data_IF_954334332917
#
_entry.id   IF_954334332917
#
_cell.length_a   1.000
_cell.length_b   1.000
_cell.length_c   1.000
_cell.angle_alpha   90.00
_cell.angle_beta   90.00
_cell.angle_gamma   90.00
#
_symmetry.space_group_name_H-M   'P 1'
#
loop_
_entity.id
_entity.type
_entity.pdbx_description
1 polymer ?
#
# COMPACT_ATOMS: atom_id res chain seq x y z
N UNK A 1 -0.27 11.37 -14.01
CA UNK A 1 -0.04 10.85 -15.19
C UNK A 1 -1.15 12.84 -15.94
N UNK A 2 -0.15 13.30 -17.19
CA UNK A 2 -0.92 14.14 -17.75
C UNK A 2 -2.46 14.57 -18.05
N UNK A 3 -2.53 13.02 -18.79
CA UNK A 3 -4.16 12.34 -18.77
C UNK A 3 -5.21 13.23 -17.27
N UNK A 4 -4.87 12.30 -16.25
CA UNK A 4 -5.47 12.99 -15.30
C UNK A 4 -5.57 14.17 -14.91
N UNK A 5 -4.17 14.86 -15.11
CA UNK A 5 -4.24 16.65 -14.67
C UNK A 5 -5.26 17.14 -15.84
N UNK A 6 -5.02 16.88 -16.89
CA UNK A 6 -6.04 17.71 -18.01
C UNK A 6 -7.10 17.51 -17.77
N UNK A 7 -8.26 16.18 -17.32
CA UNK A 7 -9.18 16.09 -16.98
C UNK A 7 -9.55 17.22 -15.66
N UNK A 8 -8.90 16.84 -14.14
CA UNK A 8 -9.11 17.72 -13.56
C UNK A 8 -9.26 18.80 -13.50
N UNK A 9 -8.08 19.65 -14.82
CA UNK A 9 -8.31 21.35 -15.16
C UNK A 9 -9.51 21.27 -15.59
N UNK A 10 -9.86 20.45 -16.96
CA UNK A 10 -11.03 20.49 -17.13
C UNK A 10 -12.60 20.83 -16.11
N UNK A 11 -12.89 19.85 -15.44
CA UNK A 11 -14.03 19.67 -14.58
C UNK A 11 -14.26 20.27 -13.61
N UNK A 12 -12.90 20.92 -13.12
CA UNK A 12 -12.84 21.54 -11.78
C UNK A 12 -11.76 23.48 -11.46
N UNK A 13 -11.18 23.19 -12.65
CA UNK A 13 -10.08 24.38 -12.31
C UNK A 13 -10.64 26.01 -11.88
N UNK A 14 -11.70 26.05 -13.24
CA UNK A 14 -12.36 27.42 -12.94
C UNK A 14 -12.61 27.71 -11.47
N UNK A 15 -13.38 26.81 -10.90
CA UNK A 15 -13.74 26.87 -9.43
C UNK A 15 -13.22 26.70 -8.55
N UNK A 16 -11.99 26.30 -8.76
CA UNK A 16 -11.08 26.35 -7.54
C UNK A 16 -9.32 26.96 -8.02
N UNK A 17 -9.16 27.29 -9.15
CA UNK A 17 -8.00 28.08 -9.47
C UNK A 17 -7.30 28.86 -8.27
N UNK A 18 -7.69 29.35 -7.52
CA UNK A 18 -7.09 30.63 -6.70
C UNK A 18 -6.95 29.82 -5.05
N UNK A 19 -7.07 28.44 -4.97
CA UNK A 19 -6.62 27.18 -3.98
C UNK A 19 -5.53 26.34 -4.43
N UNK A 20 -5.49 26.26 -5.64
CA UNK A 20 -4.40 25.68 -6.25
C UNK A 20 -2.67 26.18 -6.32
N UNK A 21 -2.24 25.54 -5.17
CA UNK A 21 -1.12 26.04 -4.72
C UNK A 21 0.30 25.28 -5.51
N UNK A 22 0.05 24.13 -6.30
CA UNK A 22 0.60 22.87 -7.12
C UNK A 22 0.23 21.54 -7.35
N UNK A 23 1.17 21.16 -8.23
CA UNK A 23 0.20 19.62 -8.34
C UNK A 23 1.85 18.79 -8.10
N UNK A 24 0.78 18.28 -7.15
CA UNK A 24 2.03 16.38 -7.30
C UNK A 24 1.67 15.41 -7.69
N UNK A 25 3.42 15.44 -8.00
CA UNK A 25 3.13 13.99 -9.07
C UNK A 25 4.18 13.02 -7.52
N UNK A 26 3.29 11.84 -7.65
CA UNK A 26 3.57 10.79 -6.76
C UNK A 26 4.33 9.64 -7.52
N UNK A 27 5.66 9.37 -7.58
CA UNK A 27 6.00 7.72 -8.57
C UNK A 27 5.44 6.81 -7.80
N UNK A 28 4.69 5.94 -8.70
CA UNK A 28 3.97 4.82 -8.12
C UNK A 28 4.89 3.85 -7.79
N UNK A 29 6.03 3.33 -7.97
CA UNK A 29 7.26 2.16 -8.21
C UNK A 29 7.92 2.40 -6.45
N UNK A 30 7.63 3.89 -6.23
CA UNK A 30 8.90 3.90 -5.00
C UNK A 30 7.57 5.17 -3.84
N UNK A 31 6.84 5.41 -4.17
CA UNK A 31 5.61 5.86 -2.76
C UNK A 31 5.80 4.95 -2.12
N UNK A 32 5.35 5.44 -0.23
CA UNK A 32 4.82 4.78 0.57
C UNK A 32 3.15 4.78 1.09
N UNK A 33 3.06 3.86 1.23
CA UNK A 33 1.32 3.91 1.30
C UNK A 33 0.62 3.15 -0.48
N UNK A 34 -0.09 3.57 -0.32
CA UNK A 34 -1.08 3.70 -1.67
C UNK A 34 -0.45 4.13 -2.79
N UNK A 35 -0.51 3.56 -3.81
CA UNK A 35 0.49 3.88 -5.16
C UNK A 35 -0.35 4.40 -6.29
N UNK A 36 -0.04 4.96 -7.17
CA UNK A 36 -1.30 5.98 -8.02
C UNK A 36 -0.61 5.09 -9.30
N UNK A 37 -0.51 3.87 -9.88
CA UNK A 37 -0.28 3.20 -10.81
C UNK A 37 -1.29 3.39 -11.76
N UNK A 38 -1.15 3.94 -13.55
CA UNK A 38 -2.05 3.93 -14.49
C UNK A 38 -1.88 2.95 -14.92
N UNK A 39 -3.46 2.34 -16.07
CA UNK A 39 -3.50 1.24 -16.86
C UNK A 39 -2.03 0.28 -17.57
N UNK A 40 -1.36 1.64 -17.59
CA UNK A 40 -0.14 1.65 -18.95
C UNK A 40 1.08 1.14 -17.87
N UNK A 41 1.17 1.25 -16.55
CA UNK A 41 2.32 0.79 -15.49
C UNK A 41 2.29 -0.56 -15.15
N UNK A 42 3.46 -0.84 -15.54
CA UNK A 42 3.86 -2.53 -14.81
C UNK A 42 4.60 -2.36 -13.80
N UNK A 43 3.77 -3.17 -11.81
CA UNK A 43 4.84 -3.35 -11.30
C UNK A 43 5.94 -3.80 -11.20
N UNK A 44 6.13 -4.52 -11.42
CA UNK A 44 7.96 -4.75 -11.90
C UNK A 44 8.69 -4.24 -12.77
N UNK A 45 8.40 -3.10 -13.22
CA UNK A 45 9.38 -2.47 -14.42
C UNK A 45 9.09 -1.25 -13.94
N UNK A 46 9.95 -0.45 -13.11
CA UNK A 46 9.83 0.80 -12.86
C UNK A 46 10.99 1.84 -13.88
N UNK A 47 10.23 2.79 -13.57
CA UNK A 47 9.86 4.10 -14.86
C UNK A 47 10.91 4.93 -14.61
N UNK A 48 11.39 5.95 -15.11
CA UNK A 48 11.96 7.25 -14.72
C UNK A 48 10.83 8.18 -14.89
N UNK A 49 10.71 9.00 -13.84
CA UNK A 49 9.18 9.97 -14.03
C UNK A 49 9.46 11.09 -14.60
N UNK A 50 10.94 11.24 -15.69
CA UNK A 50 11.20 12.68 -15.97
C UNK A 50 10.08 13.08 -17.31
N UNK A 51 9.98 11.69 -18.46
CA UNK A 51 9.04 12.19 -19.03
C UNK A 51 7.27 12.31 -18.65
N UNK A 52 7.01 11.76 -17.09
CA UNK A 52 5.85 12.20 -17.27
C UNK A 52 5.68 13.84 -16.15
N UNK A 53 7.23 13.85 -15.77
CA UNK A 53 6.81 15.11 -15.13
C UNK A 53 6.64 16.50 -16.38
N UNK A 54 7.63 15.95 -17.10
CA UNK A 54 7.72 17.18 -18.42
C UNK A 54 6.07 17.20 -18.93
N UNK A 55 5.75 16.02 -19.12
CA UNK A 55 3.82 15.67 -20.18
C UNK A 55 3.16 16.57 -18.75
N UNK A 56 3.16 16.61 -17.81
CA UNK A 56 2.44 17.81 -16.64
C UNK A 56 2.80 19.22 -16.49
N UNK A 57 3.53 19.27 -17.38
CA UNK A 57 4.45 20.64 -17.12
C UNK A 57 4.22 21.25 -18.04
N UNK A 58 3.61 20.37 -19.54
CA UNK A 58 3.36 20.80 -21.16
C UNK A 58 1.58 20.96 -20.42
N UNK A 59 0.89 19.92 -20.10
CA UNK A 59 -0.54 20.09 -19.90
C UNK A 59 -0.35 21.37 -18.99
N UNK A 60 0.02 21.42 -17.88
CA UNK A 60 0.04 22.86 -17.18
C UNK A 60 0.19 24.47 -18.18
N UNK A 61 1.38 24.21 -18.51
CA UNK A 61 1.61 25.48 -19.67
C UNK A 61 0.81 25.74 -20.66
N UNK A 62 0.07 24.52 -21.26
CA UNK A 62 -1.11 24.81 -22.10
C UNK A 62 -2.43 25.05 -21.75
N UNK A 63 -2.54 25.41 -20.36
CA UNK A 63 -3.74 25.77 -19.70
C UNK A 63 -3.35 26.88 -19.25
N UNK A 64 -2.51 27.83 -19.21
CA UNK A 64 -1.93 29.09 -18.25
C UNK A 64 -1.31 29.08 -17.12
N UNK A 65 -1.11 27.59 -16.45
CA UNK A 65 -0.57 27.29 -15.62
C UNK A 65 1.08 26.97 -15.29
N UNK A 66 2.15 27.47 -15.96
CA UNK A 66 2.69 27.39 -16.46
C UNK A 66 3.65 27.25 -15.16
N UNK A 67 3.62 28.39 -14.56
CA UNK A 67 4.36 28.77 -13.23
C UNK A 67 4.07 27.96 -11.65
N UNK A 68 2.97 26.81 -11.77
CA UNK A 68 2.45 26.44 -11.07
C UNK A 68 3.53 25.18 -10.71
N UNK A 69 3.86 24.98 -9.18
CA UNK A 69 5.07 24.18 -8.89
C UNK A 69 4.76 22.72 -8.83
N UNK A 70 5.60 21.92 -9.66
CA UNK A 70 5.10 20.78 -9.42
C UNK A 70 5.77 19.75 -8.34
N UNK A 71 5.11 19.70 -7.15
CA UNK A 71 5.85 18.53 -6.19
C UNK A 71 5.99 17.35 -6.45
N UNK A 72 7.59 16.72 -6.43
CA UNK A 72 7.77 15.22 -6.71
C UNK A 72 7.98 14.50 -5.81
N UNK A 73 6.88 13.62 -5.69
CA UNK A 73 6.82 12.76 -4.13
C UNK A 73 7.27 11.26 -4.65
N UNK A 74 7.34 10.30 -3.46
CA UNK A 74 7.84 9.17 -4.07
C UNK A 74 8.83 8.99 -4.34
N UNK A 75 10.38 8.41 -3.64
CA UNK A 75 11.28 7.74 -3.75
C UNK A 75 12.67 8.50 -3.05
N UNK A 76 12.02 10.47 -3.15
CA UNK A 76 12.92 11.31 -2.71
C UNK A 76 13.69 10.98 -1.44
N UNK A 77 14.48 11.23 -1.50
CA UNK A 77 15.59 10.58 -0.31
C UNK A 77 16.56 11.97 0.02
N UNK A 78 17.42 12.51 -0.66
CA UNK A 78 18.24 13.60 -1.08
C UNK A 78 18.14 14.17 -2.19
N UNK A 79 18.12 15.82 -2.24
CA UNK A 79 18.27 16.48 -3.66
C UNK A 79 19.58 15.90 -4.80
N UNK A 80 20.17 15.58 -4.10
CA UNK A 80 21.73 15.46 -5.08
C UNK A 80 20.89 14.11 -5.94
N UNK A 81 19.96 13.65 -5.50
CA UNK A 81 19.23 12.36 -6.35
C UNK A 81 18.75 13.17 -7.37
N UNK A 82 18.21 14.05 -7.47
CA UNK A 82 16.73 14.80 -8.28
C UNK A 82 17.42 16.04 -8.70
N UNK A 83 18.87 16.61 -9.26
CA UNK A 83 19.78 17.44 -9.46
C UNK A 83 19.23 18.13 -11.30
N UNK A 84 19.19 16.72 -12.06
CA UNK A 84 18.45 16.58 -12.94
C UNK A 84 17.19 17.45 -13.73
N UNK A 85 16.58 17.39 -12.41
CA UNK A 85 15.30 18.46 -12.52
C UNK A 85 15.22 19.45 -11.76
N UNK A 86 16.22 20.22 -11.09
CA UNK A 86 16.25 21.16 -10.34
C UNK A 86 17.06 22.54 -11.54
N UNK A 87 16.21 23.36 -11.49
CA UNK A 87 16.43 24.44 -12.62
C UNK A 87 16.46 24.05 -14.12
N UNK A 88 15.39 23.15 -14.12
CA UNK A 88 15.66 22.58 -15.44
C UNK A 88 14.37 22.81 -16.13
N UNK A 89 15.03 24.00 -17.67
CA UNK A 89 13.96 24.65 -18.12
C UNK A 89 12.35 24.20 -18.45
N UNK A 90 12.99 22.70 -18.78
CA UNK A 90 11.63 21.79 -19.58
C UNK A 90 10.67 21.45 -18.46
N UNK A 91 11.02 21.50 -17.11
CA UNK A 91 10.37 20.97 -16.11
C UNK A 91 9.73 22.34 -15.23
N UNK A 92 10.27 23.36 -15.19
CA UNK A 92 10.02 24.79 -14.82
C UNK A 92 9.95 24.18 -13.42
N UNK A 93 9.57 25.03 -12.52
CA UNK A 93 9.17 24.78 -11.04
C UNK A 93 9.00 24.07 -10.32
N UNK A 94 9.61 22.73 -9.61
CA UNK A 94 9.48 22.29 -8.76
C UNK A 94 10.14 21.92 -6.66
N UNK A 95 9.20 21.40 -6.14
CA UNK A 95 9.34 21.24 -4.72
C UNK A 95 9.62 19.36 -4.81
N UNK A 96 10.03 19.33 -3.48
CA UNK A 96 10.24 17.77 -3.33
C UNK A 96 9.34 17.80 -1.56
N UNK A 97 8.26 16.06 -1.60
CA UNK A 97 7.49 15.71 -0.53
C UNK A 97 8.91 14.49 -0.16
N UNK A 98 9.07 14.66 1.35
CA UNK A 98 9.42 13.47 1.97
C UNK A 98 9.60 12.89 2.99
N UNK A 99 8.46 11.75 2.25
CA UNK A 99 7.67 10.88 2.77
C UNK A 99 8.09 10.30 4.06
N UNK A 100 9.30 8.89 3.78
CA UNK A 100 9.60 7.96 4.42
C UNK A 100 10.52 8.48 5.64
N UNK A 101 11.73 9.35 4.66
CA UNK A 101 12.91 9.76 5.16
C UNK A 101 12.50 10.46 6.69
N UNK A 102 11.75 10.80 7.46
CA UNK A 102 11.26 11.58 8.35
C UNK A 102 10.79 10.95 10.05
N UNK A 103 10.00 9.48 8.95
CA UNK A 103 9.59 8.66 9.76
C UNK A 103 11.11 8.11 10.86
N UNK A 104 12.49 7.85 10.37
CA UNK A 104 12.81 8.00 11.53
C UNK A 104 14.10 9.55 12.56
N UNK A 105 12.73 10.13 12.81
CA UNK A 105 13.18 11.45 13.35
C UNK A 105 12.77 11.41 14.68
N UNK A 106 13.30 11.71 16.14
CA UNK A 106 12.67 12.20 17.24
C UNK A 106 11.47 12.35 17.31
N UNK A 107 10.77 13.10 16.61
CA UNK A 107 9.37 14.17 16.63
C UNK A 107 8.41 12.78 15.65
N UNK A 108 9.16 11.82 15.02
CA UNK A 108 8.27 10.71 14.43
C UNK A 108 7.33 9.85 15.41
N UNK A 109 6.01 10.06 15.77
CA UNK A 109 5.26 9.33 16.34
C UNK A 109 5.03 7.81 16.28
N UNK A 110 5.99 6.71 15.70
CA UNK A 110 5.99 5.36 15.46
C UNK A 110 6.64 5.43 16.21
N UNK A 111 6.67 3.95 16.84
CA UNK A 111 7.28 3.06 17.91
C UNK A 111 9.13 2.82 17.70
N UNK A 112 9.40 2.77 18.70
CA UNK A 112 11.08 2.43 19.16
C UNK A 112 11.09 1.01 18.19
N UNK A 113 10.40 0.02 17.91
CA UNK A 113 9.97 -0.98 17.71
C UNK A 113 10.38 -0.99 16.05
N UNK A 114 9.16 0.07 15.52
CA UNK A 114 9.21 -0.13 13.97
C UNK A 114 10.88 1.21 13.76
N UNK A 115 11.17 2.03 14.03
CA UNK A 115 12.06 2.61 14.04
C UNK A 115 13.50 2.11 13.96
N UNK A 116 13.58 0.65 14.89
CA UNK A 116 14.44 -0.01 14.76
C UNK A 116 14.39 -1.39 13.43
N UNK A 117 13.01 -1.55 13.32
CA UNK A 117 13.15 -2.17 12.06
C UNK A 117 13.44 -1.19 10.76
N UNK A 118 13.48 -0.05 10.03
CA UNK A 118 13.65 0.22 9.42
C UNK A 118 14.80 0.76 9.20
N UNK A 119 16.01 0.52 9.87
CA UNK A 119 17.59 0.58 9.94
C UNK A 119 17.93 -0.67 9.42
N UNK A 120 17.05 -1.70 9.38
CA UNK A 120 17.65 -2.93 9.05
C UNK A 120 17.15 -3.63 7.28
N UNK A 121 16.70 -2.58 6.87
CA UNK A 121 15.91 -2.83 5.92
C UNK A 121 16.84 -3.05 4.55
N UNK A 122 16.69 -3.94 3.94
CA UNK A 122 17.17 -4.41 2.67
C UNK A 122 15.94 -3.80 1.79
N UNK A 123 16.35 -3.98 0.13
CA UNK A 123 16.00 -3.45 -1.25
C UNK A 123 14.43 -4.13 -1.02
N UNK A 124 14.58 -5.77 -0.84
CA UNK A 124 13.46 -6.20 -1.38
C UNK A 124 12.42 -6.73 -0.29
N UNK A 125 12.74 -5.83 1.29
CA UNK A 125 12.10 -5.57 2.66
C UNK A 125 10.36 -4.93 2.24
N UNK A 126 10.41 -3.93 1.40
CA UNK A 126 9.40 -3.06 0.68
C UNK A 126 8.78 -3.97 -0.37
N UNK A 127 7.78 -4.22 -0.18
CA UNK A 127 6.42 -4.63 -0.96
C UNK A 127 5.63 -3.72 -1.59
N UNK A 128 5.10 -3.98 -2.93
CA UNK A 128 3.94 -3.70 -3.53
C UNK A 128 2.92 -4.49 -3.41
N UNK A 129 1.48 -4.13 -2.78
CA UNK A 129 0.70 -5.54 -2.72
C UNK A 129 -0.94 -4.54 -2.71
N UNK A 130 -1.99 -5.33 -3.25
CA UNK A 130 -3.28 -5.27 -3.49
C UNK A 130 -4.05 -5.37 -2.00
N UNK A 131 -3.40 -5.68 -0.90
CA UNK A 131 -4.25 -6.17 -0.05
C UNK A 131 -5.08 -4.76 1.09
N UNK A 132 -4.72 -3.42 0.59
CA UNK A 132 -5.43 -2.67 1.23
C UNK A 132 -6.76 -2.43 0.99
N UNK A 133 -8.15 -2.89 2.04
CA UNK A 133 -9.53 -2.18 1.70
C UNK A 133 -9.75 -1.00 0.69
N UNK A 134 -8.78 -0.11 0.42
CA UNK A 134 -9.14 0.59 -1.15
C UNK A 134 -9.24 -0.26 -2.62
N UNK A 135 -8.36 -1.59 -2.69
CA UNK A 135 -8.53 -2.03 -3.67
C UNK A 135 -7.63 -1.26 -4.70
N UNK A 136 -6.70 -0.27 -4.09
CA UNK A 136 -5.11 -0.36 -4.64
C UNK A 136 -4.27 -0.63 -3.94
N UNK A 137 -3.40 -0.69 -4.99
CA UNK A 137 -2.10 -1.01 -5.04
C UNK A 137 -1.35 -0.57 -3.91
N UNK A 138 -0.56 -0.90 -2.44
CA UNK A 138 0.12 -0.18 -1.99
C UNK A 138 1.27 -0.63 -1.45
N UNK A 139 2.32 0.21 -0.86
CA UNK A 139 3.60 -0.19 -0.81
C UNK A 139 3.78 -0.03 0.82
N UNK A 140 4.53 -1.01 1.42
CA UNK A 140 4.44 -1.54 2.74
C UNK A 140 5.58 -2.60 3.17
N UNK A 141 6.42 -2.48 4.67
CA UNK A 141 7.26 -3.19 4.59
C UNK A 141 6.99 -4.70 4.96
N UNK A 142 7.71 -6.07 4.70
CA UNK A 142 7.20 -7.04 4.57
C UNK A 142 7.21 -7.52 5.73
N UNK A 143 6.66 -8.00 6.53
CA UNK A 143 6.67 -8.03 7.88
C UNK A 143 5.56 -9.78 7.74
N UNK A 144 5.58 -10.23 9.02
CA UNK A 144 4.62 -11.11 9.01
C UNK A 144 3.19 -11.17 8.74
N UNK A 145 2.61 -9.79 9.28
CA UNK A 145 1.46 -9.42 8.98
C UNK A 145 1.12 -9.04 7.48
N UNK A 146 2.43 -8.51 6.41
CA UNK A 146 1.98 -9.20 4.99
C UNK A 146 2.03 -10.55 4.60
N UNK A 147 3.05 -11.44 5.37
CA UNK A 147 3.01 -12.21 4.88
C UNK A 147 1.82 -13.27 5.00
N UNK A 148 1.13 -13.03 5.98
CA UNK A 148 0.07 -13.69 6.53
C UNK A 148 -1.21 -13.21 5.05
N UNK A 149 -1.19 -12.30 4.93
CA UNK A 149 -2.06 -11.96 4.15
C UNK A 149 -1.63 -12.34 2.54
N UNK A 150 -0.53 -12.43 2.00
CA UNK A 150 0.11 -13.43 0.89
C UNK A 150 -0.19 -14.37 1.10
N UNK A 151 -0.36 -15.59 2.11
CA UNK A 151 -0.49 -16.97 2.48
C UNK A 151 -2.07 -17.02 2.17
N UNK A 152 -2.45 -16.09 2.63
CA UNK A 152 -4.48 -16.28 2.58
C UNK A 152 -4.53 -16.26 1.04
N UNK A 153 -4.25 -15.25 0.16
CA UNK A 153 -4.70 -15.15 -1.64
C UNK A 153 -3.60 -16.11 -1.96
N UNK A 154 -2.44 -16.04 -2.11
CA UNK A 154 -1.98 -17.86 -2.57
C UNK A 154 -2.72 -19.26 -2.39
N UNK A 155 -2.93 -19.28 -0.92
CA UNK A 155 -4.10 -20.72 -1.19
C UNK A 155 -5.50 -20.48 -1.10
N UNK A 156 -6.39 -19.50 -2.25
CA UNK A 156 -7.71 -19.19 -2.11
C UNK A 156 -7.93 -20.35 -3.51
N UNK A 157 -8.81 -20.64 -3.08
CA UNK A 157 -9.17 -22.14 -4.13
C UNK A 157 -10.55 -21.69 -4.41
N UNK A 158 -10.99 -22.23 -5.67
CA UNK A 158 -12.52 -21.89 -6.09
C UNK A 158 -13.52 -22.91 -5.37
N UNK A 159 -14.84 -22.76 -4.97
CA UNK A 159 -15.75 -23.81 -4.21
C UNK A 159 -17.02 -23.88 -5.30
N UNK A 160 -17.45 -24.90 -5.38
CA UNK A 160 -19.44 -24.96 -5.50
C UNK A 160 -19.59 -25.31 -4.27
N UNK A 161 -21.18 -25.28 -4.23
CA UNK A 161 -22.11 -25.11 -3.33
C UNK A 161 -23.09 -26.58 -3.76
N UNK A 162 -23.01 -27.07 -4.80
CA UNK A 162 -23.18 -28.16 -5.24
C UNK A 162 -22.37 -29.18 -5.95
N UNK A 163 -22.33 -30.68 -5.82
CA UNK A 163 -21.48 -31.63 -6.15
C UNK A 163 -21.27 -31.77 -7.85
N UNK A 164 -20.66 -31.58 -8.51
CA UNK A 164 -20.40 -31.80 -10.00
C UNK A 164 -19.18 -32.51 -10.63
N UNK A 165 -18.82 -32.77 -11.40
CA UNK A 165 -17.41 -33.59 -12.08
C UNK A 165 -16.82 -32.43 -12.10
N UNK A 166 -16.57 -31.33 -11.69
CA UNK A 166 -15.08 -30.66 -11.90
C UNK A 166 -15.17 -30.29 -10.42
N UNK A 167 -15.92 -30.04 -9.55
CA UNK A 167 -16.20 -29.71 -8.42
C UNK A 167 -16.62 -31.17 -7.73
N UNK A 168 -15.77 -32.17 -7.34
CA UNK A 168 -16.01 -33.31 -6.66
C UNK A 168 -15.77 -33.71 -5.02
N UNK A 169 -14.68 -32.72 -4.54
CA UNK A 169 -14.02 -33.28 -3.03
C UNK A 169 -14.61 -32.36 -2.64
N UNK A 170 -15.46 -33.14 -1.61
CA UNK A 170 -15.99 -32.37 -0.25
C UNK A 170 -15.37 -31.54 0.89
N UNK A 171 -15.92 -30.63 1.20
CA UNK A 171 -14.98 -29.87 2.01
C UNK A 171 -15.70 -29.35 3.16
N UNK A 172 -15.88 -29.34 4.46
CA UNK A 172 -16.90 -28.62 5.68
C UNK A 172 -16.39 -27.71 6.29
N UNK A 173 -17.27 -26.66 5.32
CA UNK A 173 -17.30 -25.53 6.15
C UNK A 173 -17.73 -24.70 6.77
N UNK A 174 -18.85 -25.33 7.64
CA UNK A 174 -19.48 -25.31 8.97
C UNK A 174 -20.53 -26.73 9.19
N UNK A 175 -20.87 -26.94 10.58
CA UNK A 175 -21.57 -27.96 11.15
C UNK A 175 -22.67 -28.09 10.30
N UNK A 176 -23.44 -27.32 9.57
CA UNK A 176 -24.34 -27.83 8.10
C UNK A 176 -24.18 -27.59 6.96
N UNK A 177 -23.18 -26.80 6.85
CA UNK A 177 -22.69 -26.82 5.34
C UNK A 177 -21.46 -27.40 4.93
N UNK A 178 -21.71 -28.06 4.01
CA UNK A 178 -20.65 -28.92 2.84
C UNK A 178 -20.13 -28.07 1.66
N UNK A 179 -19.26 -27.48 1.43
CA UNK A 179 -18.86 -27.05 -0.25
C UNK A 179 -18.29 -28.13 -0.94
N UNK A 180 -17.95 -28.10 -2.45
CA UNK A 180 -17.03 -28.59 -3.11
C UNK A 180 -16.00 -28.09 -3.84
N UNK A 181 -15.25 -28.96 -3.75
CA UNK A 181 -13.41 -28.61 -4.32
C UNK A 181 -13.41 -29.46 -5.08
N UNK A 182 -12.15 -28.87 -6.27
CA UNK A 182 -11.44 -29.60 -6.96
C UNK A 182 -10.87 -30.38 -6.18
N UNK A 183 -10.32 -31.85 -7.42
CA UNK A 183 -9.70 -32.90 -6.66
C UNK A 183 -7.83 -32.33 -6.54
N UNK A 184 -7.65 -31.39 -7.91
CA UNK A 184 -6.32 -30.78 -7.60
C UNK A 184 -6.49 -29.67 -6.32
N UNK A 185 -7.30 -28.96 -5.93
CA UNK A 185 -7.09 -28.08 -5.06
C UNK A 185 -6.87 -28.97 -3.17
N UNK A 186 -6.99 -30.10 -3.29
CA UNK A 186 -6.73 -31.25 -2.12
C UNK A 186 -5.66 -31.09 -1.58
N UNK A 187 -4.15 -30.98 -2.03
CA UNK A 187 -3.45 -30.45 -2.03
C UNK A 187 -3.18 -29.01 -0.97
N UNK A 188 -3.38 -28.34 -1.54
CA UNK A 188 -3.44 -26.47 -0.89
C UNK A 188 -4.35 -27.06 0.33
N UNK A 189 -5.41 -27.58 0.10
CA UNK A 189 -5.82 -27.89 1.84
C UNK A 189 -4.75 -28.90 2.74
N UNK A 190 -4.23 -29.75 2.38
CA UNK A 190 -3.93 -30.43 3.30
C UNK A 190 -2.30 -29.84 3.66
N UNK A 191 -2.14 -28.69 2.87
CA UNK A 191 -0.63 -27.52 3.01
C UNK A 191 -1.20 -26.94 4.14
N UNK A 192 -2.73 -26.11 4.03
CA UNK A 192 -3.08 -25.41 4.95
C UNK A 192 -3.36 -26.22 6.55
N UNK A 193 -3.66 -27.10 6.14
CA UNK A 193 -4.22 -27.75 7.48
C UNK A 193 -3.16 -28.30 8.20
N UNK A 194 -1.91 -28.72 7.59
CA UNK A 194 -0.24 -28.64 8.36
C UNK A 194 0.42 -27.71 8.62
N UNK A 195 -0.31 -26.25 8.65
CA UNK A 195 0.08 -25.17 8.66
C UNK A 195 -0.78 -24.64 10.09
N UNK A 196 -1.94 -25.16 10.35
CA UNK A 196 -2.57 -24.83 11.37
C UNK A 196 -4.04 -24.33 11.04
N UNK A 197 -4.27 -23.81 10.12
CA UNK A 197 -4.92 -22.96 9.27
C UNK A 197 -6.09 -23.93 8.85
N UNK A 198 -7.22 -24.39 9.90
CA UNK A 198 -8.20 -24.86 9.73
C UNK A 198 -9.92 -24.94 9.81
N UNK A 199 -9.83 -23.42 9.28
CA UNK A 199 -10.67 -22.28 9.47
C UNK A 199 -11.14 -21.57 8.19
N UNK A 200 -11.86 -22.21 7.41
CA UNK A 200 -12.53 -21.46 5.94
C UNK A 200 -13.30 -20.07 6.20
N UNK A 201 -12.98 -18.95 5.27
CA UNK A 201 -13.58 -18.17 5.06
C UNK A 201 -14.18 -17.58 3.49
N UNK A 202 -15.53 -17.83 3.29
CA UNK A 202 -15.94 -17.38 1.91
C UNK A 202 -15.28 -15.67 1.24
N UNK A 203 -14.85 -16.14 0.43
CA UNK A 203 -14.07 -14.33 -0.23
C UNK A 203 -15.48 -13.84 -1.32
N UNK A 204 -15.71 -12.04 -1.24
CA UNK A 204 -16.97 -11.53 -2.19
C UNK A 204 -16.52 -12.38 -3.31
N UNK A 205 -15.68 -12.88 -4.00
CA UNK A 205 -15.49 -13.44 -5.26
C UNK A 205 -15.60 -15.02 -5.56
N UNK A 206 -16.51 -15.46 -4.44
CA UNK A 206 -17.10 -16.83 -4.08
C UNK A 206 -16.05 -18.12 -4.43
N UNK A 207 -14.74 -17.61 -3.74
CA UNK A 207 -13.49 -18.53 -3.67
C UNK A 207 -13.40 -18.86 -1.80
N UNK A 208 -12.72 -20.11 -1.42
CA UNK A 208 -12.19 -19.97 -0.13
C UNK A 208 -10.71 -19.66 0.16
N UNK A 209 -10.73 -19.56 1.71
CA UNK A 209 -9.66 -18.48 1.97
C UNK A 209 -9.71 -19.91 3.10
N UNK A 210 -8.11 -19.80 3.74
CA UNK A 210 -7.51 -21.00 4.85
C UNK A 210 -7.07 -19.62 6.06
N UNK A 211 -7.41 -20.14 7.46
CA UNK A 211 -7.57 -19.00 8.26
C UNK A 211 -6.93 -20.43 9.84
N UNK A 212 -5.95 -19.78 11.18
CA UNK A 212 -6.14 -20.54 12.00
C UNK A 212 -7.12 -19.29 12.76
N UNK A 213 -7.47 -20.58 13.91
CA UNK A 213 -8.74 -20.40 14.56
C UNK A 213 -8.29 -18.54 15.43
N UNK A 214 -6.84 -18.10 15.64
CA UNK A 214 -6.74 -16.96 16.16
C UNK A 214 -7.01 -15.68 15.06
N UNK A 215 -6.82 -16.13 13.69
CA UNK A 215 -6.62 -15.31 12.62
C UNK A 215 -8.07 -15.20 12.73
N UNK A 216 -8.68 -15.98 12.60
CA UNK A 216 -10.53 -16.39 12.91
C UNK A 216 -11.14 -15.09 13.63
N UNK A 217 -10.73 -15.41 14.85
CA UNK A 217 -11.86 -14.64 15.63
C UNK A 217 -11.02 -13.27 15.70
N UNK A 218 -9.75 -12.66 15.50
CA UNK A 218 -8.99 -11.47 15.45
C UNK A 218 -9.81 -10.58 14.23
N UNK A 219 -10.15 -11.44 13.08
CA UNK A 219 -10.85 -10.80 12.12
C UNK A 219 -12.20 -10.30 12.22
N UNK A 220 -12.66 -11.46 13.13
CA UNK A 220 -14.35 -11.39 13.74
C UNK A 220 -14.10 -10.45 14.57
N UNK A 221 -13.93 -9.83 15.46
CA UNK A 221 -13.50 -8.74 16.49
C UNK A 221 -13.25 -7.15 16.08
N UNK A 222 -12.39 -7.68 14.39
CA UNK A 222 -12.02 -6.68 13.69
C UNK A 222 -13.21 -6.02 12.70
N UNK A 223 -14.05 -7.18 12.43
CA UNK A 223 -15.55 -6.54 11.25
C UNK A 223 -16.40 -6.28 12.58
N UNK A 224 -16.56 -6.66 13.74
CA UNK A 224 -17.30 -6.50 14.75
C UNK A 224 -17.03 -4.71 14.87
N UNK A 225 -15.91 -4.28 15.33
CA UNK A 225 -15.52 -3.24 15.25
C UNK A 225 -14.94 -1.76 14.49
N UNK A 226 -15.68 -2.68 13.24
CA UNK A 226 -15.47 -1.88 11.92
C UNK A 226 -17.12 -0.83 11.72
N UNK A 227 -16.39 0.50 11.65
CA UNK A 227 -16.86 1.68 11.88
C UNK A 227 -17.62 2.23 9.85
N UNK A 228 -17.05 1.49 9.27
CA UNK A 228 -17.54 1.57 7.76
C UNK A 228 -16.85 2.59 6.70
N UNK A 229 -15.56 3.24 7.42
CA UNK A 229 -14.61 4.49 7.52
C UNK A 229 -14.39 4.35 5.84
N UNK A 230 -14.44 3.67 5.16
CA UNK A 230 -14.59 3.25 3.21
C UNK A 230 -15.41 3.15 3.10
N UNK A 231 -16.75 3.72 2.78
CA UNK A 231 -18.18 3.34 1.88
C UNK A 231 -18.97 2.16 2.69
N UNK A 232 -19.09 1.83 4.45
CA UNK A 232 -19.15 0.57 4.49
C UNK A 232 -18.37 -0.75 4.41
N UNK A 233 -16.99 -0.16 4.76
CA UNK A 233 -15.54 -0.75 4.66
C UNK A 233 -15.93 -2.48 5.07
N UNK A 234 -15.85 -3.02 6.23
CA UNK A 234 -15.04 -4.18 6.67
C UNK A 234 -14.87 -5.38 5.68
N UNK A 235 -13.29 -4.34 5.61
CA UNK A 235 -12.37 -4.99 4.90
C UNK A 235 -12.25 -4.87 2.92
N UNK A 236 -13.05 -4.36 2.60
CA UNK A 236 -14.06 -3.57 1.28
C UNK A 236 -13.45 -4.85 0.23
N UNK A 237 -14.16 -5.25 -0.68
CA UNK A 237 -14.61 -5.19 -1.86
C UNK A 237 -14.31 -4.69 -3.39
N UNK A 238 -13.62 -3.70 -3.19
CA UNK A 238 -13.90 -3.08 -4.49
C UNK A 238 -13.13 -3.60 -5.57
N UNK A 239 -12.14 -4.60 -5.42
CA UNK A 239 -11.85 -4.85 -6.06
C UNK A 239 -12.62 -6.42 -7.23
N UNK A 240 -13.55 -6.58 -6.78
CA UNK A 240 -14.32 -7.53 -6.56
C UNK A 240 -15.11 -7.12 -8.05
N UNK A 241 -15.13 -7.69 -8.89
CA UNK A 241 -16.52 -7.40 -10.23
C UNK A 241 -17.95 -7.72 -9.36
N UNK A 242 -18.52 -8.00 -8.68
CA UNK A 242 -19.47 -8.13 -7.90
C UNK A 242 -20.63 -6.93 -7.40
N UNK A 243 -19.44 -6.28 -7.30
CA UNK A 243 -19.91 -4.70 -6.24
C UNK A 243 -19.71 -5.29 -4.53
N UNK A 244 -20.01 -5.81 -4.05
CA UNK A 244 -20.23 -6.60 -2.64
C UNK A 244 -19.71 -5.55 -1.84
N UNK A 245 -18.76 -4.39 -1.86
CA UNK A 245 -18.38 -3.58 -1.19
C UNK A 245 -19.27 -3.52 0.09
N UNK A 246 -18.67 -3.81 1.85
CA UNK A 246 -19.46 -3.76 2.76
C UNK A 246 -20.50 -4.88 2.82
N UNK A 247 -20.84 -5.21 2.04
CA UNK A 247 -22.02 -6.77 2.36
C UNK A 247 -21.54 -8.29 2.32
N UNK A 248 -20.75 -8.33 2.14
CA UNK A 248 -19.56 -9.55 2.06
C UNK A 248 -17.93 -9.32 2.76
N UNK A 249 -17.89 -9.57 3.64
CA UNK A 249 -16.64 -9.24 4.46
C UNK A 249 -15.29 -10.17 3.65
N UNK A 250 -14.37 -9.43 3.48
CA UNK A 250 -13.23 -9.90 2.20
C UNK A 250 -12.06 -9.78 3.45
N UNK A 251 -11.97 -11.00 3.80
CA UNK A 251 -10.69 -11.36 4.91
C UNK A 251 -9.46 -11.55 3.94
N UNK A 252 -9.52 -11.24 2.96
CA UNK A 252 -7.91 -11.58 1.87
C UNK A 252 -7.25 -9.91 2.55
N UNK A 253 -7.71 -8.52 2.86
CA UNK A 253 -8.02 -7.31 3.39
C UNK A 253 -7.54 -7.37 5.07
N UNK A 254 -7.49 -6.31 5.31
CA UNK A 254 -7.60 -6.02 6.88
C UNK A 254 -8.40 -4.47 7.16
N UNK A 255 -8.49 -4.44 8.60
CA UNK A 255 -8.40 -3.25 9.09
C UNK A 255 -7.81 -1.99 9.40
N UNK A 256 -7.55 -0.99 7.81
CA UNK A 256 -6.63 -0.24 7.68
C UNK A 256 -6.40 0.47 8.95
N UNK A 257 -7.62 1.31 9.51
CA UNK A 257 -7.42 2.12 10.57
C UNK A 257 -6.92 1.63 11.44
N UNK A 258 -7.14 0.25 12.02
CA UNK A 258 -6.90 -0.28 13.40
C UNK A 258 -5.73 -0.38 13.05
N UNK A 259 -5.22 -1.11 11.76
CA UNK A 259 -3.29 -1.70 11.71
C UNK A 259 -2.80 -0.08 11.85
N UNK A 260 -3.53 1.19 11.47
CA UNK A 260 -2.20 1.82 11.36
C UNK A 260 -2.47 3.08 12.86
N UNK A 261 -3.62 2.78 13.09
CA UNK A 261 -3.78 3.89 14.83
C UNK A 261 -2.65 2.72 15.76
N UNK A 262 -2.56 1.21 15.62
CA UNK A 262 -1.97 0.68 16.46
C UNK A 262 -0.30 1.05 16.09
N UNK A 263 0.19 1.37 14.98
CA UNK A 263 1.58 1.94 14.61
C UNK A 263 2.84 2.75 15.84
N UNK A 264 1.75 3.46 16.12
CA UNK A 264 2.12 4.63 16.92
C UNK A 264 2.06 4.18 18.52
N UNK A 265 1.27 3.45 18.90
CA UNK A 265 0.54 3.07 20.56
C UNK A 265 1.39 1.86 20.83
N UNK A 266 0.93 0.73 20.30
CA UNK A 266 1.91 -0.51 20.55
C UNK A 266 2.91 -0.67 20.39
N UNK A 267 3.67 -0.60 19.04
CA UNK A 267 4.64 -1.12 18.54
C UNK A 267 4.75 -2.63 17.74
N UNK A 268 3.56 -3.32 17.97
CA UNK A 268 3.57 -4.84 17.21
C UNK A 268 4.26 -4.24 16.15
N UNK A 269 5.17 -5.49 15.23
CA UNK A 269 6.06 -4.91 14.25
C UNK A 269 5.60 -6.20 13.45
N UNK A 270 4.81 -7.14 14.05
CA UNK A 270 4.19 -8.60 13.64
C UNK A 270 2.96 -8.45 13.17
N UNK A 271 2.02 -7.83 13.88
CA UNK A 271 0.24 -7.89 13.55
C UNK A 271 0.20 -6.68 13.31
N UNK A 272 0.98 -5.98 12.58
CA UNK A 272 0.27 -4.26 11.78
C UNK A 272 1.04 -4.41 10.70
N UNK A 273 0.87 -3.07 9.44
CA UNK A 273 1.06 -2.73 8.68
C UNK A 273 1.66 -1.15 8.75
N UNK A 274 3.08 -1.01 8.59
CA UNK A 274 3.97 -0.17 8.51
C UNK A 274 3.94 0.09 6.74
N UNK A 275 3.72 1.57 6.43
CA UNK A 275 3.66 1.87 4.57
C UNK A 275 5.14 2.45 4.90
N UNK A 276 5.51 2.47 4.08
CA UNK A 276 7.21 2.66 3.53
C UNK A 276 7.52 2.85 2.12
N UNK A 277 7.73 3.71 1.38
CA UNK A 277 8.72 3.85 0.62
C UNK A 277 9.93 2.64 0.22
N UNK A 278 9.67 2.42 -1.24
CA UNK A 278 10.59 1.16 -1.44
C UNK A 278 12.45 1.75 -1.43
N UNK A 279 12.54 3.04 -0.92
CA UNK A 279 13.83 3.68 -0.76
C UNK A 279 13.91 3.51 1.16
N UNK A 280 13.67 2.81 1.42
CA UNK A 280 13.47 3.27 3.32
C UNK A 280 15.00 1.83 3.61
N UNK A 281 15.28 1.15 2.36
CA UNK A 281 16.52 0.47 2.55
C UNK A 281 18.11 1.41 2.81
N UNK A 282 18.04 2.43 2.31
CA UNK A 282 18.60 3.67 2.03
C UNK A 282 19.13 3.93 3.82
N UNK A 283 18.49 3.82 5.24
CA UNK A 283 18.42 4.34 5.96
C UNK A 283 19.49 3.40 6.30
N UNK A 284 19.78 1.79 6.32
CA UNK A 284 21.10 1.43 6.71
C UNK A 284 22.28 2.05 6.52
N UNK A 285 22.50 2.81 5.59
CA UNK A 285 23.67 3.39 4.81
C UNK A 285 24.07 5.18 5.09
N UNK A 286 22.19 5.51 5.50
CA UNK A 286 22.35 6.82 5.34
C UNK A 286 23.20 7.75 6.81
N UNK A 287 24.59 8.13 6.91
CA UNK A 287 25.20 8.80 7.71
C UNK A 287 24.18 9.21 9.01
N UNK A 288 23.13 10.13 8.74
CA UNK A 288 22.37 10.40 9.55
C UNK A 288 21.58 9.85 10.68
N UNK A 289 21.49 8.61 10.31
CA UNK A 289 20.55 7.47 11.24
C UNK A 289 21.47 6.65 11.84
N UNK A 290 22.80 6.54 11.52
CA UNK A 290 23.80 5.42 12.25
C UNK A 290 24.67 6.16 13.14
N UNK A 291 24.07 6.73 14.15
CA UNK A 291 24.97 7.87 14.83
C UNK A 291 24.55 7.49 16.16
N UNK A 292 23.54 6.74 16.93
CA UNK A 292 23.15 5.89 17.93
C UNK A 292 22.00 6.58 18.57
N UNK A 293 21.46 7.50 17.83
CA UNK A 293 20.15 8.46 18.40
C UNK A 293 19.63 8.79 17.04
N UNK A 294 18.78 8.93 17.33
CA UNK A 294 17.72 9.45 16.24
C UNK A 294 17.91 11.26 16.27
N UNK A 295 18.15 11.61 14.47
CA UNK A 295 18.28 13.07 14.37
C UNK A 295 16.94 13.71 14.62
N UNK A 296 16.63 14.89 15.36
CA UNK A 296 15.57 15.75 15.12
C UNK A 296 15.37 16.54 13.43
N UNK A 297 14.12 16.56 13.26
CA UNK A 297 13.84 17.39 12.14
C UNK A 297 14.17 18.02 12.06
N UNK A 298 14.86 19.21 12.97
CA UNK A 298 15.63 20.08 12.15
C UNK A 298 17.05 19.43 11.37
N UNK A 299 17.79 18.35 12.09
CA UNK A 299 18.94 18.44 11.77
C UNK A 299 18.75 17.31 10.52
N UNK A 300 17.66 16.99 9.65
CA UNK A 300 16.74 16.11 8.73
C UNK A 300 17.09 17.35 7.47
N UNK A 301 16.17 18.51 8.06
CA UNK A 301 16.07 19.58 7.22
C UNK A 301 17.16 20.29 6.96
N UNK A 302 18.40 20.63 7.53
CA UNK A 302 19.47 20.99 7.71
C UNK A 302 20.39 20.16 6.72
N UNK A 303 20.24 19.01 6.62
CA UNK A 303 21.25 18.37 5.91
C UNK A 303 20.27 17.48 4.48
N UNK A 304 18.78 17.61 4.47
CA UNK A 304 18.46 18.29 3.22
C UNK A 304 18.80 19.15 2.62
N UNK A 305 18.97 20.25 2.95
CA UNK A 305 18.94 21.65 2.52
C UNK A 305 20.44 21.67 1.71
N UNK A 306 21.69 20.96 2.47
CA UNK A 306 23.30 20.91 2.08
C UNK A 306 22.84 19.42 0.36
N UNK A 307 21.88 19.24 0.08
CA UNK A 307 22.03 18.37 -0.58
C UNK A 307 21.47 16.40 -0.50
N UNK A 308 21.83 16.40 0.65
CA UNK A 308 22.23 14.69 1.05
C UNK A 308 21.23 14.23 1.66
#
# INVERSE_FOLDING_TARGET
SGRALQILIRRGYDKYKEFMGGVIYEDPWFAGGHCGFSNTDEVGKPQTPYHKIVEIRQVLAQNGLGDVPIIIAGGVWSLQDWQDYIDNPEIGNVGFQFGTRPMLTEESPISQAWKKLLLHLNLDDVVIQDFSPTGFLSSAIKNSFIMKLFDRKNSEIPFSKEQTSEFSEPIVYSKNTTYYIRKEDMATVDEQHKKGKTCLSVTPDNTLIFLSVDEKMQDMEDIKDCCGCLSACKFSAWSSHTGTTGKLPDLRSFCIRKSLMEVGHKGNILDNILFSGKNAFKFKTDPLFNRGNWPSIKELIDTIKKGL
#
